data_IF_047825401879
#
_entry.id   IF_047825401879
#
_cell.length_a   1.000
_cell.length_b   1.000
_cell.length_c   1.000
_cell.angle_alpha   90.00
_cell.angle_beta   90.00
_cell.angle_gamma   90.00
#
_symmetry.space_group_name_H-M   'P 1'
#
loop_
_entity.id
_entity.type
_entity.pdbx_description
1 polymer ?
#
# COMPACT_ATOMS: atom_id res chain seq x y z
N UNK A 1 17.16 -17.04 2.88
CA UNK A 1 16.03 -17.33 1.65
C UNK A 1 14.41 -16.60 1.89
N UNK A 2 13.96 -16.47 3.09
CA UNK A 2 13.11 -15.84 3.74
C UNK A 2 12.87 -14.24 3.41
N UNK A 3 13.65 -13.91 3.11
CA UNK A 3 14.02 -11.90 2.99
C UNK A 3 13.55 -11.46 1.60
N UNK A 4 14.01 -12.76 0.38
CA UNK A 4 13.69 -12.03 -0.80
C UNK A 4 12.27 -11.74 -1.32
N UNK A 5 11.45 -12.58 -0.95
CA UNK A 5 10.17 -12.46 -0.65
C UNK A 5 8.93 -11.14 -0.17
N UNK A 6 9.27 -10.97 0.81
CA UNK A 6 9.04 -9.81 1.55
C UNK A 6 9.40 -8.69 1.02
N UNK A 7 10.89 -8.35 0.46
CA UNK A 7 11.61 -7.48 0.14
C UNK A 7 11.34 -7.29 -1.18
N UNK A 8 10.79 -7.82 -2.15
CA UNK A 8 9.72 -8.08 -3.15
C UNK A 8 8.27 -7.27 -3.27
N UNK A 9 7.84 -7.83 -2.02
CA UNK A 9 6.50 -7.48 -1.95
C UNK A 9 6.50 -6.06 -1.59
N UNK A 10 7.26 -5.23 -1.24
CA UNK A 10 7.06 -3.73 -0.33
C UNK A 10 7.44 -3.02 -1.86
N UNK A 11 8.42 -3.81 -3.06
CA UNK A 11 8.00 -2.82 -4.35
C UNK A 11 7.00 -2.65 -4.29
N UNK A 12 5.77 -3.61 -4.68
CA UNK A 12 4.18 -3.33 -5.47
C UNK A 12 3.56 -2.09 -4.48
N UNK A 13 3.31 -2.11 -3.45
CA UNK A 13 2.47 -0.66 -2.79
C UNK A 13 3.91 0.61 -3.03
N UNK A 14 5.14 0.46 -2.99
CA UNK A 14 5.84 1.99 -3.01
C UNK A 14 5.45 1.85 -5.01
N UNK A 15 5.50 1.23 -6.21
CA UNK A 15 5.40 1.02 -7.00
C UNK A 15 3.61 1.88 -7.25
N UNK A 16 2.97 1.20 -7.26
CA UNK A 16 2.06 1.26 -6.86
C UNK A 16 1.16 3.01 -6.38
N UNK A 17 1.81 3.22 -5.33
CA UNK A 17 1.55 4.69 -4.65
C UNK A 17 1.97 5.80 -5.54
N UNK A 18 2.71 5.23 -6.45
CA UNK A 18 3.77 6.14 -7.51
C UNK A 18 2.95 6.53 -8.70
N UNK A 19 2.50 5.70 -9.40
CA UNK A 19 1.54 5.27 -10.20
C UNK A 19 0.11 6.12 -10.40
N UNK A 20 -0.32 5.59 -9.34
CA UNK A 20 -1.24 6.06 -9.00
C UNK A 20 -2.03 7.53 -8.71
N UNK A 21 -0.59 8.16 -8.34
CA UNK A 21 -0.90 9.28 -7.80
C UNK A 21 -1.35 10.44 -8.33
N UNK A 22 -1.89 10.77 -9.52
CA UNK A 22 -1.92 11.24 -10.81
C UNK A 22 -3.97 10.72 -11.08
N UNK A 23 -3.90 9.68 -10.38
CA UNK A 23 -5.30 9.12 -10.75
C UNK A 23 -6.45 9.85 -10.37
N UNK A 24 -7.81 9.81 -11.63
CA UNK A 24 -8.76 10.90 -10.98
C UNK A 24 -9.47 10.22 -9.78
N UNK A 25 -9.57 8.61 -9.35
CA UNK A 25 -10.16 7.71 -8.30
C UNK A 25 -9.38 7.66 -7.40
N UNK A 26 -8.42 8.16 -7.01
CA UNK A 26 -7.11 8.28 -6.07
C UNK A 26 -7.29 9.37 -5.50
N UNK A 27 -8.16 9.52 -4.01
CA UNK A 27 -8.21 10.80 -3.47
C UNK A 27 -7.35 10.35 -1.88
N UNK A 28 -6.20 10.80 -1.86
CA UNK A 28 -5.65 10.77 -1.05
C UNK A 28 -5.50 11.67 -0.14
N UNK A 29 -5.28 12.04 1.13
CA UNK A 29 -5.98 12.22 2.43
C UNK A 29 -3.93 12.28 3.00
N UNK A 30 -3.31 13.35 2.84
CA UNK A 30 -1.99 13.62 4.12
C UNK A 30 -1.95 12.85 4.88
N UNK A 31 -1.55 12.01 5.58
CA UNK A 31 -1.56 11.83 7.13
C UNK A 31 -0.14 12.85 7.89
N UNK A 32 -0.69 12.90 9.01
CA UNK A 32 0.72 13.78 9.85
C UNK A 32 2.59 13.40 9.36
N UNK A 33 2.49 12.07 9.17
CA UNK A 33 3.86 11.79 8.97
C UNK A 33 3.82 11.39 7.35
N UNK A 34 3.44 12.53 6.13
CA UNK A 34 3.69 12.41 4.91
C UNK A 34 4.66 13.15 4.76
N UNK A 35 6.02 12.64 3.53
CA UNK A 35 7.09 12.60 3.25
C UNK A 35 6.46 14.51 2.18
N UNK A 36 5.58 14.57 1.68
CA UNK A 36 5.24 14.96 0.39
C UNK A 36 5.63 14.38 -0.92
N UNK A 37 4.79 14.80 -2.22
CA UNK A 37 5.13 14.86 -3.02
C UNK A 37 6.36 14.69 -3.87
N UNK A 38 7.02 16.02 -3.04
CA UNK A 38 7.73 16.82 -3.93
C UNK A 38 9.46 15.42 -4.28
N UNK A 39 10.78 16.35 -4.92
CA UNK A 39 11.55 15.94 -5.01
C UNK A 39 11.88 14.65 -4.15
N UNK A 40 12.39 15.31 -2.46
CA UNK A 40 12.76 14.17 -1.89
C UNK A 40 11.80 12.66 -1.52
N UNK A 41 10.62 12.86 -1.73
CA UNK A 41 9.98 11.68 -1.33
C UNK A 41 10.37 10.89 -3.20
N UNK A 42 10.29 11.43 -3.81
CA UNK A 42 10.62 11.02 -5.32
C UNK A 42 11.60 9.75 -5.37
N UNK A 43 12.94 10.73 -4.90
CA UNK A 43 14.15 10.10 -4.83
C UNK A 43 14.40 8.98 -3.93
N UNK A 44 13.78 9.19 -2.64
CA UNK A 44 13.60 8.36 -1.72
C UNK A 44 12.91 6.80 -2.38
N UNK A 45 11.42 7.19 -3.03
CA UNK A 45 11.15 6.10 -3.60
C UNK A 45 11.57 5.07 -4.55
N UNK A 46 12.36 6.05 -5.50
CA UNK A 46 13.07 5.33 -6.28
C UNK A 46 14.25 4.48 -6.36
N UNK A 47 14.92 4.97 -4.87
CA UNK A 47 16.23 4.31 -4.81
C UNK A 47 15.56 3.30 -3.77
N UNK A 48 14.55 3.39 -2.99
CA UNK A 48 14.42 2.00 -1.94
C UNK A 48 13.78 1.04 -3.03
N UNK A 49 13.23 1.15 -4.71
CA UNK A 49 12.79 0.55 -5.42
C UNK A 49 14.10 -0.48 -6.28
N UNK A 50 15.38 0.94 -6.16
CA UNK A 50 16.82 -0.06 -7.15
C UNK A 50 17.54 -0.47 -5.98
N UNK A 51 17.26 -0.02 -5.36
CA UNK A 51 18.11 -0.73 -3.15
C UNK A 51 18.07 -2.38 -3.65
N UNK A 52 16.48 -2.12 -3.39
CA UNK A 52 15.82 -3.53 -3.24
C UNK A 52 15.81 -4.42 -4.20
N UNK A 53 15.56 -3.95 -5.58
CA UNK A 53 16.39 -4.95 -6.92
C UNK A 53 17.69 -5.19 -7.14
N UNK A 54 18.92 -4.90 -6.31
CA UNK A 54 20.00 -4.60 -6.62
C UNK A 54 20.48 -5.49 -5.38
N UNK A 55 19.93 -5.43 -4.42
CA UNK A 55 20.15 -6.78 -3.51
C UNK A 55 19.59 -8.26 -3.41
N UNK A 56 18.32 -7.74 -4.12
CA UNK A 56 17.62 -9.54 -4.90
C UNK A 56 18.91 -9.97 -5.62
N UNK A 57 19.36 -9.01 -6.96
CA UNK A 57 20.47 -9.80 -7.90
C UNK A 57 21.65 -10.25 -6.98
N UNK A 58 22.31 -9.79 -5.90
CA UNK A 58 23.01 -10.33 -5.42
C UNK A 58 23.06 -11.47 -4.19
N UNK A 59 21.46 -11.65 -3.89
CA UNK A 59 21.03 -12.95 -3.13
C UNK A 59 20.74 -14.01 -3.86
N UNK A 60 21.11 -13.88 -5.57
CA UNK A 60 20.49 -14.67 -6.31
C UNK A 60 21.90 -14.75 -7.14
N UNK A 61 23.16 -14.02 -6.34
CA UNK A 61 24.28 -15.14 -6.84
C UNK A 61 24.70 -16.24 -5.92
N UNK A 62 25.13 -17.47 -6.30
CA UNK A 62 25.95 -18.86 -6.42
C UNK A 62 27.39 -18.15 -5.32
N UNK A 63 26.84 -19.39 -3.92
CA UNK A 63 27.85 -19.04 -2.61
C UNK A 63 29.10 -19.57 -3.48
N UNK A 64 29.48 -20.35 -4.58
CA UNK A 64 30.74 -21.06 -5.03
C UNK A 64 30.56 -21.11 -6.01
N UNK A 65 31.80 -21.30 -6.71
CA UNK A 65 32.00 -21.54 -8.15
C UNK A 65 32.77 -22.93 -8.13
N UNK A 66 32.51 -23.52 -9.36
CA UNK A 66 31.50 -23.50 -10.28
C UNK A 66 30.52 -23.33 -10.55
N UNK A 67 29.31 -23.29 -11.23
CA UNK A 67 27.71 -22.94 -10.96
C UNK A 67 27.71 -24.14 -11.53
N UNK A 68 26.56 -25.90 -10.74
CA UNK A 68 26.29 -26.74 -11.76
C UNK A 68 24.98 -27.32 -11.09
N UNK A 69 24.02 -27.74 -11.66
CA UNK A 69 22.66 -27.84 -10.85
C UNK A 69 22.72 -28.11 -9.32
N UNK A 70 23.70 -28.79 -8.88
CA UNK A 70 23.84 -28.86 -7.37
C UNK A 70 24.13 -27.67 -6.83
N UNK A 71 25.13 -26.97 -6.93
CA UNK A 71 25.59 -25.63 -6.29
C UNK A 71 24.67 -24.52 -6.94
N UNK A 72 23.92 -24.34 -7.84
CA UNK A 72 23.35 -23.27 -8.11
C UNK A 72 22.21 -22.75 -6.71
N UNK A 73 22.16 -21.39 -6.65
CA UNK A 73 21.11 -21.15 -5.67
C UNK A 73 19.66 -20.79 -5.94
N UNK A 74 19.00 -21.78 -6.23
CA UNK A 74 17.80 -21.62 -6.12
C UNK A 74 16.33 -20.50 -6.17
N UNK A 75 16.82 -19.46 -4.96
CA UNK A 75 15.90 -18.79 -4.23
C UNK A 75 15.08 -17.56 -5.01
N UNK A 76 16.03 -17.62 -5.86
CA UNK A 76 15.13 -16.88 -6.81
C UNK A 76 15.00 -16.84 -8.18
N UNK A 77 14.86 -18.53 -8.87
CA UNK A 77 14.18 -18.95 -10.11
C UNK A 77 12.75 -19.39 -9.33
N UNK A 78 12.91 -20.09 -7.88
CA UNK A 78 11.62 -20.23 -6.96
C UNK A 78 11.01 -19.45 -6.73
N UNK A 79 11.32 -18.09 -6.10
CA UNK A 79 10.59 -16.94 -5.97
C UNK A 79 9.73 -16.12 -7.22
N UNK A 80 10.89 -16.24 -8.90
CA UNK A 80 9.92 -15.73 -9.58
C UNK A 80 8.92 -16.33 -10.12
N UNK A 81 9.32 -18.05 -9.81
CA UNK A 81 7.82 -19.30 -10.40
C UNK A 81 6.89 -18.96 -9.50
N UNK A 82 6.95 -18.65 -8.38
CA UNK A 82 5.77 -18.66 -7.56
C UNK A 82 5.12 -17.19 -7.76
N UNK A 83 6.11 -16.17 -8.22
CA UNK A 83 4.88 -14.98 -8.71
C UNK A 83 4.51 -15.11 -9.61
N UNK A 84 4.91 -15.95 -11.04
CA UNK A 84 4.72 -16.04 -12.31
C UNK A 84 3.24 -17.15 -12.21
N UNK A 85 3.72 -18.28 -11.55
CA UNK A 85 1.90 -18.71 -11.16
C UNK A 85 0.81 -18.20 -10.63
N UNK A 86 1.76 -17.37 -9.50
CA UNK A 86 -0.12 -16.40 -8.89
C UNK A 86 -0.62 -15.28 -9.74
N UNK A 87 0.12 -14.80 -10.35
CA UNK A 87 -0.01 -13.86 -11.68
C UNK A 87 -1.39 -14.35 -12.76
N UNK A 88 -0.62 -15.97 -13.34
CA UNK A 88 -1.56 -16.53 -14.34
C UNK A 88 -3.05 -17.19 -13.06
N UNK A 89 -2.86 -17.48 -12.10
CA UNK A 89 -4.19 -17.55 -11.46
C UNK A 89 -4.88 -16.30 -11.29
N UNK A 90 -4.16 -15.28 -11.09
CA UNK A 90 -4.92 -13.99 -10.94
C UNK A 90 -5.73 -13.54 -12.54
N UNK A 91 -4.55 -13.89 -13.29
CA UNK A 91 -5.36 -13.53 -14.57
C UNK A 91 -6.55 -14.01 -15.21
N UNK A 92 -6.46 -15.67 -14.88
CA UNK A 92 -7.36 -16.92 -15.49
C UNK A 92 -8.67 -16.64 -14.48
N UNK A 93 -8.61 -16.52 -13.38
CA UNK A 93 -9.88 -16.65 -12.17
C UNK A 93 -10.23 -15.58 -11.39
N UNK A 94 -8.41 -14.74 -11.27
CA UNK A 94 -8.71 -14.12 -9.56
C UNK A 94 -9.83 -12.40 -10.28
N UNK A 95 -9.12 -12.46 -11.47
CA UNK A 95 -9.62 -10.73 -12.16
C UNK A 95 -11.49 -11.10 -12.11
N UNK A 96 -12.08 -12.23 -11.74
CA UNK A 96 -13.31 -12.35 -12.63
C UNK A 96 -14.08 -12.31 -10.79
N UNK A 97 -13.19 -13.21 -10.21
CA UNK A 97 -13.69 -13.27 -8.64
C UNK A 97 -13.50 -12.08 -7.43
N UNK A 98 -12.59 -10.87 -8.17
CA UNK A 98 -12.08 -10.38 -7.13
C UNK A 98 -13.34 -8.89 -7.09
N UNK A 99 -13.83 -8.65 -5.92
CA UNK A 99 -14.76 -7.75 -5.87
C UNK A 99 -13.52 -6.78 -5.02
N UNK A 100 -13.49 -4.93 -5.38
CA UNK A 100 -13.07 -4.52 -5.21
C UNK A 100 -13.01 -3.70 -3.74
N UNK A 101 -12.12 -3.33 -3.08
CA UNK A 101 -12.49 -3.07 -1.36
C UNK A 101 -13.54 -1.82 -1.60
N UNK A 102 -14.60 -2.40 -0.66
CA UNK A 102 -15.78 -1.86 -0.73
C UNK A 102 -15.32 -0.82 0.79
N UNK A 103 -15.69 0.37 0.57
CA UNK A 103 -15.67 1.60 1.26
C UNK A 103 -16.53 1.10 2.38
N UNK A 104 -16.05 1.08 3.63
CA UNK A 104 -17.14 0.84 5.23
C UNK A 104 -16.71 2.28 5.56
N UNK A 105 -17.03 3.34 4.93
CA UNK A 105 -17.63 4.37 5.24
C UNK A 105 -19.23 4.36 4.73
N UNK A 106 -19.71 4.14 6.24
CA UNK A 106 -21.82 4.35 6.55
C UNK A 106 -20.73 6.19 6.93
N UNK A 107 -21.21 6.76 5.63
CA UNK A 107 -21.98 8.15 5.92
C UNK A 107 -23.04 7.87 6.59
N UNK A 108 -23.02 7.60 8.25
CA UNK A 108 -24.28 8.22 9.00
C UNK A 108 -24.11 9.49 8.84
N UNK A 109 -25.01 9.60 7.77
CA UNK A 109 -25.86 11.08 7.76
C UNK A 109 -25.83 11.75 9.16
N UNK A 110 -24.95 12.84 9.00
CA UNK A 110 -24.72 13.67 9.96
C UNK A 110 -26.73 13.79 10.79
N UNK A 111 -27.04 13.03 11.84
CA UNK A 111 -28.98 13.54 12.13
C UNK A 111 -28.93 14.89 12.13
N UNK A 112 -28.83 15.69 11.27
CA UNK A 112 -29.18 17.35 10.88
C UNK A 112 -30.35 17.72 12.30
N UNK A 113 -30.97 17.00 13.54
CA UNK A 113 -31.69 17.04 14.25
C UNK A 113 -31.42 17.10 15.44
N UNK A 114 -30.46 16.12 16.33
CA UNK A 114 -29.79 16.20 17.28
C UNK A 114 -28.51 17.13 18.17
N UNK A 115 -27.93 17.61 17.14
CA UNK A 115 -26.58 18.97 17.23
C UNK A 115 -27.09 20.21 17.13
N UNK A 116 -27.91 21.01 17.38
CA UNK A 116 -28.55 22.54 17.25
C UNK A 116 -27.92 22.64 18.78
N UNK A 117 -26.64 23.19 18.98
CA UNK A 117 -26.42 23.95 19.77
C UNK A 117 -27.80 24.91 20.51
N UNK A 118 -28.27 24.49 21.88
CA UNK A 118 -29.05 25.95 22.50
C UNK A 118 -29.05 27.38 21.59
N UNK A 119 -30.36 27.90 20.99
CA UNK A 119 -30.02 29.05 20.61
C UNK A 119 -29.68 30.09 21.85
N UNK A 120 -29.12 31.61 22.10
CA UNK A 120 -29.05 31.91 23.16
C UNK A 120 -30.16 32.69 23.68
N UNK A 121 -31.64 32.29 23.31
CA UNK A 121 -32.81 32.47 23.96
C UNK A 121 -33.33 31.56 24.98
N UNK A 122 -32.54 30.07 24.86
CA UNK A 122 -32.69 29.27 26.15
C UNK A 122 -32.09 29.29 27.78
N UNK A 123 -31.15 29.90 27.33
CA UNK A 123 -30.13 30.41 28.67
C UNK A 123 -30.63 31.40 29.51
N UNK A 124 -31.19 32.15 28.95
CA UNK A 124 -31.94 33.25 30.27
C UNK A 124 -33.07 32.52 30.75
N UNK A 125 -34.21 31.67 29.95
CA UNK A 125 -34.98 30.84 30.75
C UNK A 125 -34.31 30.24 31.74
N UNK A 126 -33.90 29.28 31.95
CA UNK A 126 -33.21 28.45 33.30
C UNK A 126 -32.29 29.58 33.91
N UNK A 127 -31.82 29.91 33.92
CA UNK A 127 -31.43 31.26 34.76
C UNK A 127 -32.60 31.63 35.59
N UNK A 128 -33.28 32.04 35.47
CA UNK A 128 -34.63 32.67 36.18
C UNK A 128 -35.18 31.09 36.55
N UNK A 129 -35.27 30.27 37.09
CA UNK A 129 -36.01 29.51 37.15
C UNK A 129 -34.94 28.76 38.55
N UNK A 130 -33.97 29.11 38.88
CA UNK A 130 -32.83 28.72 39.71
C UNK A 130 -32.71 29.89 40.46
#
# INVERSE_FOLDING_TARGET
>A
MTAMAPDLSYIIPIFCRRWYRNHPEVQFTPGPFYMGDGIVGWFANVNCILWTLFACVIFALPPLLPVNASTMNYAAPITGGVVLLSLVWFVIGGRKHYKGPQSNRTDVKADEGLFTAPTHNEKSLVQQVV
#
